data_IF_292621939161
#
_entry.id   IF_292621939161
#
_cell.length_a   1.000
_cell.length_b   1.000
_cell.length_c   1.000
_cell.angle_alpha   90.00
_cell.angle_beta   90.00
_cell.angle_gamma   90.00
#
_symmetry.space_group_name_H-M   'P 1'
#
loop_
_entity.id
_entity.type
_entity.pdbx_description
1 polymer ?
#
# COMPACT_ATOMS: atom_id res chain seq x y z
N UNK A 1 -60.50 17.44 6.65
CA UNK A 1 -59.24 18.13 6.85
C UNK A 1 -58.16 17.45 7.68
N UNK A 2 -57.18 16.85 7.14
CA UNK A 2 -56.80 16.26 8.42
C UNK A 2 -55.10 15.80 7.47
N UNK A 3 -53.94 15.81 7.19
CA UNK A 3 -52.82 15.46 7.50
C UNK A 3 -51.66 16.18 7.85
N UNK A 4 -51.32 15.64 9.15
CA UNK A 4 -50.14 15.09 9.75
C UNK A 4 -48.83 15.37 8.86
N UNK A 5 -48.10 15.70 9.84
CA UNK A 5 -46.61 16.42 9.92
C UNK A 5 -45.73 15.33 9.03
N UNK A 6 -44.80 16.11 8.35
CA UNK A 6 -43.27 15.46 7.91
C UNK A 6 -42.07 16.18 7.90
N UNK A 7 -41.26 15.55 8.60
CA UNK A 7 -40.29 16.09 9.15
C UNK A 7 -39.17 16.77 7.90
N UNK A 8 -38.57 17.59 8.04
CA UNK A 8 -37.56 18.08 7.25
C UNK A 8 -36.31 17.37 7.01
N UNK A 9 -36.79 16.77 6.01
CA UNK A 9 -35.05 16.00 5.43
C UNK A 9 -34.31 17.00 4.02
N UNK A 10 -33.27 17.24 4.91
CA UNK A 10 -32.12 18.36 3.96
C UNK A 10 -31.04 17.66 3.68
N UNK A 11 -30.38 17.88 2.74
CA UNK A 11 -31.11 18.03 1.05
C UNK A 11 -30.00 17.18 0.00
N UNK A 12 -30.02 16.70 -0.56
CA UNK A 12 -29.11 16.30 -2.09
C UNK A 12 -28.10 16.77 -2.28
N UNK A 13 -26.90 16.60 -3.08
CA UNK A 13 -26.12 16.93 -3.85
C UNK A 13 -25.34 16.35 -4.82
N UNK A 14 -25.20 15.26 -5.56
CA UNK A 14 -25.46 16.01 -6.94
C UNK A 14 -24.29 15.59 -8.09
N UNK A 15 -23.94 14.55 -8.89
CA UNK A 15 -24.40 14.81 -10.26
C UNK A 15 -22.85 14.34 -11.02
N UNK A 16 -22.92 13.91 -11.64
CA UNK A 16 -21.78 13.00 -12.67
C UNK A 16 -21.24 14.29 -13.08
N UNK A 17 -19.64 13.79 -13.38
CA UNK A 17 -18.84 14.47 -14.27
C UNK A 17 -18.30 13.76 -15.45
N UNK A 18 -19.01 13.41 -16.83
CA UNK A 18 -18.29 12.96 -17.87
C UNK A 18 -17.46 13.92 -18.60
N UNK A 19 -16.06 13.67 -19.01
CA UNK A 19 -15.48 14.25 -19.94
C UNK A 19 -14.21 13.70 -20.45
N UNK A 20 -15.05 13.28 -22.11
CA UNK A 20 -13.99 13.12 -22.94
C UNK A 20 -12.46 12.71 -22.93
N UNK A 21 -13.04 10.91 -23.75
CA UNK A 21 -11.58 10.40 -24.76
C UNK A 21 -10.63 11.39 -25.75
N UNK A 22 -9.91 12.04 -25.30
CA UNK A 22 -8.69 12.26 -26.39
C UNK A 22 -7.48 11.37 -26.31
N UNK A 23 -7.76 10.49 -27.61
CA UNK A 23 -6.63 9.58 -28.14
C UNK A 23 -5.06 9.96 -27.94
N UNK A 24 -4.48 9.10 -27.38
CA UNK A 24 -2.82 9.30 -27.63
C UNK A 24 -2.16 10.62 -26.67
N UNK A 25 -1.62 10.61 -25.97
CA UNK A 25 -0.05 9.85 -25.37
C UNK A 25 -0.56 9.58 -24.11
N UNK A 26 -0.79 7.84 -23.62
CA UNK A 26 -0.24 6.89 -22.48
C UNK A 26 0.97 7.76 -22.13
N UNK A 27 1.66 8.41 -21.52
CA UNK A 27 2.78 8.59 -20.89
C UNK A 27 3.50 7.02 -20.73
N UNK A 28 4.59 6.86 -21.09
CA UNK A 28 4.90 5.97 -20.77
C UNK A 28 5.04 5.54 -18.63
N UNK A 29 4.21 4.40 -18.54
CA UNK A 29 3.79 4.04 -17.29
C UNK A 29 5.54 4.36 -16.76
N UNK A 30 5.98 4.73 -16.29
CA UNK A 30 7.25 5.47 -15.75
C UNK A 30 7.41 4.28 -14.54
N UNK A 31 8.15 3.41 -15.45
CA UNK A 31 8.64 2.27 -14.52
C UNK A 31 9.10 2.39 -13.39
N UNK A 32 9.09 1.40 -12.15
CA UNK A 32 9.56 1.25 -10.60
C UNK A 32 10.54 1.88 -10.85
N UNK A 33 11.44 1.95 -11.65
CA UNK A 33 12.70 2.21 -11.80
C UNK A 33 13.09 4.20 -11.69
N UNK A 34 11.92 4.79 -11.96
CA UNK A 34 12.31 6.15 -11.73
C UNK A 34 11.84 7.02 -10.67
N UNK A 35 11.83 5.84 -9.54
CA UNK A 35 11.87 6.49 -7.74
C UNK A 35 13.44 6.64 -7.29
N UNK A 36 13.88 7.62 -6.88
CA UNK A 36 15.55 7.49 -6.72
C UNK A 36 15.33 6.45 -5.24
N UNK A 37 17.00 5.65 -5.56
CA UNK A 37 16.95 4.28 -4.17
C UNK A 37 15.76 3.60 -4.05
N UNK A 38 15.08 3.20 -5.13
CA UNK A 38 13.51 1.89 -4.87
C UNK A 38 14.33 1.14 -5.15
N UNK A 39 14.94 0.71 -5.79
CA UNK A 39 15.77 -0.91 -5.65
C UNK A 39 16.67 -1.47 -4.52
N UNK A 40 17.68 0.03 -4.00
CA UNK A 40 18.32 -0.19 -2.48
C UNK A 40 17.45 -0.46 -1.58
N UNK A 41 16.15 0.83 -1.61
CA UNK A 41 14.87 0.38 -0.22
C UNK A 41 14.33 -0.69 -0.28
N UNK A 42 13.87 -1.40 -1.03
CA UNK A 42 13.67 -2.55 -1.42
C UNK A 42 14.43 -3.60 -0.82
N UNK A 43 16.04 -4.20 -1.58
CA UNK A 43 16.78 -4.43 -0.59
C UNK A 43 16.82 -4.49 0.46
N UNK A 44 16.81 -3.25 1.00
CA UNK A 44 17.50 -3.01 2.56
C UNK A 44 16.04 -3.62 3.65
N UNK A 45 15.20 -3.08 2.45
CA UNK A 45 13.80 -3.87 3.68
C UNK A 45 13.59 -5.15 3.62
N UNK A 46 14.01 -6.13 2.63
CA UNK A 46 14.16 -7.30 2.66
C UNK A 46 14.80 -7.97 3.21
N UNK A 47 16.30 -7.20 3.38
CA UNK A 47 17.05 -7.50 4.88
C UNK A 47 16.91 -7.79 6.39
N UNK A 48 16.20 -6.46 6.26
CA UNK A 48 15.90 -6.32 7.91
C UNK A 48 14.68 -7.46 8.16
N UNK A 49 13.67 -6.99 7.11
CA UNK A 49 12.78 -8.16 7.79
C UNK A 49 13.20 -9.64 7.61
N UNK A 50 13.63 -10.42 7.50
CA UNK A 50 14.19 -11.34 7.05
C UNK A 50 15.41 -11.95 7.02
N UNK A 51 16.32 -10.77 6.51
CA UNK A 51 18.04 -11.43 5.97
C UNK A 51 17.48 -11.86 4.42
N UNK A 52 16.46 -11.62 3.68
CA UNK A 52 16.22 -11.43 2.33
C UNK A 52 15.61 -13.49 2.22
N UNK A 53 15.15 -14.06 2.89
CA UNK A 53 14.57 -15.30 3.33
C UNK A 53 13.17 -15.24 2.46
N UNK A 54 12.86 -15.95 1.58
CA UNK A 54 11.05 -15.88 1.01
C UNK A 54 10.47 -16.70 1.48
N UNK A 55 11.49 -17.75 2.40
CA UNK A 55 10.44 -18.93 3.62
C UNK A 55 10.43 -18.46 4.54
N UNK A 56 10.92 -17.48 5.33
CA UNK A 56 10.65 -16.99 6.44
C UNK A 56 9.44 -16.73 7.17
N UNK A 57 9.24 -17.00 8.68
CA UNK A 57 7.81 -17.38 8.80
C UNK A 57 7.95 -16.53 10.45
N UNK A 58 7.09 -16.04 10.51
CA UNK A 58 6.77 -15.65 12.07
C UNK A 58 5.41 -16.14 12.58
N UNK A 59 5.83 -17.23 13.42
CA UNK A 59 4.67 -18.05 14.17
C UNK A 59 3.69 -16.78 15.44
N UNK A 60 4.54 -15.41 15.77
CA UNK A 60 3.50 -14.54 16.59
C UNK A 60 2.47 -14.06 15.70
N UNK A 61 2.59 -13.32 14.58
CA UNK A 61 2.24 -12.28 13.71
C UNK A 61 1.50 -13.34 12.28
N UNK A 62 2.31 -14.14 12.17
CA UNK A 62 1.36 -14.64 10.87
C UNK A 62 2.67 -14.24 9.81
N UNK A 63 3.08 -13.30 9.63
CA UNK A 63 4.23 -12.64 8.71
C UNK A 63 5.01 -13.46 8.10
N UNK A 64 5.06 -13.67 6.51
CA UNK A 64 5.49 -14.53 5.83
C UNK A 64 6.73 -14.24 4.78
N UNK A 65 7.75 -14.42 4.83
CA UNK A 65 8.39 -14.17 3.34
C UNK A 65 9.61 -13.38 3.57
N UNK A 66 10.04 -12.64 2.37
CA UNK A 66 11.21 -11.80 2.48
C UNK A 66 10.89 -10.41 3.09
N UNK A 67 9.67 -10.12 2.80
CA UNK A 67 9.39 -8.51 3.46
C UNK A 67 7.81 -8.73 4.79
N UNK A 68 7.75 -9.81 5.19
CA UNK A 68 7.24 -10.39 6.36
C UNK A 68 5.99 -9.78 6.13
N UNK A 69 5.07 -9.68 5.39
CA UNK A 69 3.69 -9.42 4.96
C UNK A 69 2.85 -10.22 5.79
N UNK A 70 2.28 -9.77 6.44
CA UNK A 70 1.11 -10.29 7.72
C UNK A 70 -0.10 -10.83 6.78
N UNK A 71 -1.09 -11.50 7.25
CA UNK A 71 -2.38 -12.50 6.69
C UNK A 71 -2.98 -11.34 5.84
N UNK A 72 -3.57 -10.36 6.70
CA UNK A 72 -4.05 -9.60 6.20
C UNK A 72 -4.18 -8.73 5.66
N UNK A 73 -2.77 -8.28 5.09
CA UNK A 73 -1.90 -7.05 4.23
C UNK A 73 -1.94 -8.12 3.12
N UNK A 74 -1.20 -9.27 3.03
CA UNK A 74 -1.42 -10.11 1.75
C UNK A 74 -2.50 -9.78 0.99
N UNK A 75 -3.94 -10.00 1.81
CA UNK A 75 -4.99 -10.89 0.74
C UNK A 75 -5.43 -9.39 0.06
N UNK A 76 -5.61 -8.14 0.83
CA UNK A 76 -5.61 -7.27 0.69
C UNK A 76 -4.50 -7.06 -0.96
N UNK A 77 -3.50 -6.78 -0.77
CA UNK A 77 -2.25 -6.13 -1.43
C UNK A 77 -2.36 -7.28 -3.24
N UNK A 78 -2.36 -8.68 -2.75
CA UNK A 78 -2.55 -9.45 -3.78
C UNK A 78 -3.87 -9.65 -4.50
N UNK A 79 -5.05 -9.06 -4.18
CA UNK A 79 -6.06 -8.75 -4.86
C UNK A 79 -5.53 -7.55 -5.51
N UNK A 80 -5.17 -6.87 -5.23
CA UNK A 80 -5.04 -5.62 -6.28
C UNK A 80 -4.07 -5.61 -6.55
N UNK A 81 -2.63 -6.06 -6.90
CA UNK A 81 -1.68 -6.54 -7.92
C UNK A 81 -1.84 -7.62 -8.57
N UNK A 82 -2.18 -8.71 -8.06
CA UNK A 82 -2.35 -9.86 -8.90
C UNK A 82 -3.70 -10.35 -9.38
N UNK A 83 -5.16 -9.67 -8.82
CA UNK A 83 -6.01 -9.94 -9.15
C UNK A 83 -6.47 -11.03 -8.40
N UNK A 84 -5.74 -11.69 -7.20
CA UNK A 84 -6.23 -13.16 -6.16
C UNK A 84 -5.90 -12.82 -4.89
N UNK A 85 -6.74 -12.60 -4.48
CA UNK A 85 -6.50 -12.10 -2.45
C UNK A 85 -5.88 -13.59 -1.87
N UNK A 86 -5.97 -14.49 -2.05
CA UNK A 86 -5.55 -15.28 -1.99
C UNK A 86 -4.15 -16.43 -2.86
N UNK A 87 -3.90 -15.61 -3.76
CA UNK A 87 -2.39 -15.89 -4.62
C UNK A 87 -1.98 -16.39 -3.82
N UNK A 88 -0.85 -17.69 -4.22
CA UNK A 88 0.66 -17.85 -3.66
C UNK A 88 1.48 -17.21 -3.32
N UNK A 89 2.43 -17.18 -1.89
CA UNK A 89 3.45 -16.33 -1.72
C UNK A 89 4.55 -16.75 -2.19
N UNK A 90 4.23 -17.05 -3.35
CA UNK A 90 5.84 -17.12 -4.34
C UNK A 90 6.93 -16.33 -4.02
N UNK A 91 7.84 -16.42 -4.54
CA UNK A 91 9.24 -14.96 -4.48
C UNK A 91 8.50 -14.48 -5.38
N UNK A 92 8.09 -14.84 -6.73
CA UNK A 92 7.88 -13.70 -7.56
C UNK A 92 6.47 -13.15 -7.52
N UNK A 93 5.70 -13.43 -6.36
CA UNK A 93 4.78 -12.98 -6.05
C UNK A 93 4.83 -11.38 -4.93
N UNK A 94 5.69 -12.05 -4.18
CA UNK A 94 6.30 -11.19 -3.35
C UNK A 94 7.10 -9.95 -3.60
N UNK A 95 7.57 -10.42 -4.70
CA UNK A 95 8.57 -8.79 -5.34
C UNK A 95 7.45 -8.04 -5.83
N UNK A 96 6.67 -8.75 -6.89
CA UNK A 96 5.43 -7.73 -7.29
C UNK A 96 4.90 -6.98 -6.21
N UNK A 97 4.26 -7.36 -5.30
CA UNK A 97 3.24 -7.66 -4.27
C UNK A 97 4.19 -6.07 -3.57
N UNK A 98 5.21 -6.79 -2.99
CA UNK A 98 6.04 -5.41 -2.32
C UNK A 98 6.16 -4.37 -2.98
N UNK A 99 6.83 -4.13 -4.25
CA UNK A 99 7.83 -3.28 -5.01
C UNK A 99 6.29 -2.76 -5.41
N UNK A 100 5.25 -2.95 -6.10
CA UNK A 100 3.70 -1.88 -6.09
C UNK A 100 3.35 -1.60 -4.84
N UNK A 101 3.31 -1.80 -3.72
CA UNK A 101 3.28 -1.21 -2.77
C UNK A 101 3.82 -0.42 -1.84
N UNK A 102 5.11 -0.72 -1.96
CA UNK A 102 6.21 0.23 -1.98
C UNK A 102 6.35 1.78 -2.92
N UNK A 103 5.93 1.39 -3.84
CA UNK A 103 5.83 2.41 -4.64
C UNK A 103 4.95 3.05 -4.58
N UNK A 104 3.96 2.55 -4.34
CA UNK A 104 2.16 4.03 -4.09
C UNK A 104 2.64 4.13 -3.13
N UNK A 105 3.22 3.51 -1.77
CA UNK A 105 3.46 4.29 -0.59
C UNK A 105 4.39 5.35 -0.60
N UNK A 106 5.49 5.55 -1.28
CA UNK A 106 6.42 6.23 -1.96
C UNK A 106 6.19 7.44 -2.42
N UNK A 107 4.82 7.47 -3.71
CA UNK A 107 4.79 8.36 -4.42
C UNK A 107 3.45 9.52 -3.24
N UNK A 108 2.77 8.85 -2.02
CA UNK A 108 1.95 9.05 -0.97
C UNK A 108 2.75 9.84 -0.26
N UNK A 109 3.95 9.55 0.37
CA UNK A 109 4.91 10.01 1.46
C UNK A 109 5.89 11.03 0.94
N UNK A 110 6.59 10.41 -0.21
CA UNK A 110 7.92 11.20 -0.87
C UNK A 110 8.99 11.03 0.17
N UNK A 111 8.94 10.10 0.91
CA UNK A 111 9.96 10.40 2.31
C UNK A 111 10.20 8.57 2.26
N UNK A 112 11.68 8.27 1.97
CA UNK A 112 12.13 6.91 2.43
C UNK A 112 11.72 6.38 4.04
N UNK A 113 11.62 7.29 4.93
CA UNK A 113 11.75 7.03 6.35
C UNK A 113 10.49 6.84 6.92
N UNK A 114 9.46 7.78 6.26
CA UNK A 114 7.64 7.68 6.23
C UNK A 114 7.10 6.67 5.17
N UNK A 115 7.44 6.22 4.68
CA UNK A 115 7.75 5.00 4.03
C UNK A 115 7.81 3.23 4.47
N UNK A 116 8.71 3.83 5.25
CA UNK A 116 9.63 2.42 6.29
C UNK A 116 8.42 2.56 7.34
N UNK A 117 8.48 3.68 7.81
CA UNK A 117 7.35 3.72 9.66
C UNK A 117 6.17 3.61 9.05
N UNK A 118 5.90 3.30 8.11
CA UNK A 118 4.41 3.09 7.27
C UNK A 118 4.68 1.54 7.13
N UNK A 119 5.18 0.71 6.28
CA UNK A 119 5.54 -0.46 6.12
C UNK A 119 5.53 -1.34 7.98
N UNK A 120 6.30 -0.32 8.67
CA UNK A 120 6.41 -1.23 10.24
C UNK A 120 5.08 -1.23 11.33
N UNK A 121 4.31 -0.21 10.68
CA UNK A 121 3.24 0.26 11.91
C UNK A 121 1.94 0.24 11.31
N UNK A 122 1.70 0.19 10.27
CA UNK A 122 0.41 1.07 9.48
C UNK A 122 -0.06 2.35 9.66
N UNK A 123 1.02 2.99 10.06
CA UNK A 123 0.30 4.22 10.31
C UNK A 123 1.34 5.67 10.08
N UNK A 124 1.57 6.95 10.00
CA UNK A 124 1.49 7.80 9.54
C UNK A 124 1.77 9.00 10.42
N UNK A 125 3.33 9.26 10.65
CA UNK A 125 3.09 10.59 11.82
C UNK A 125 4.44 10.90 10.94
N UNK A 126 3.98 12.59 10.55
CA UNK A 126 5.17 13.15 9.74
C UNK A 126 6.76 13.41 10.73
N UNK A 127 5.87 13.77 12.02
CA UNK A 127 7.24 14.64 13.96
C UNK A 127 7.56 13.22 13.91
N UNK A 128 9.24 12.90 13.34
CA UNK A 128 9.46 11.67 13.92
C UNK A 128 9.86 11.43 15.36
N UNK A 129 9.78 13.23 15.72
CA UNK A 129 10.30 12.80 17.85
C UNK A 129 9.30 11.95 17.73
N UNK A 130 7.72 11.67 17.91
CA UNK A 130 6.91 11.02 18.48
C UNK A 130 6.86 9.61 17.97
N UNK A 131 8.18 8.81 17.32
CA UNK A 131 8.21 7.43 16.82
C UNK A 131 8.66 6.81 18.28
N UNK A 132 8.33 5.48 18.62
CA UNK A 132 8.70 4.84 19.26
C UNK A 132 10.02 4.16 18.86
N UNK A 133 10.96 3.52 20.03
CA UNK A 133 12.62 3.11 20.07
C UNK A 133 12.22 2.36 18.77
N UNK A 134 11.35 1.40 18.59
CA UNK A 134 11.54 0.50 17.76
C UNK A 134 10.89 1.05 16.26
N UNK A 135 10.83 2.31 16.22
CA UNK A 135 10.39 2.90 14.92
C UNK A 135 11.57 3.96 14.82
N UNK A 136 12.68 4.10 15.12
CA UNK A 136 13.55 4.94 15.03
C UNK A 136 14.96 4.20 14.31
#
# INVERSE_FOLDING_TARGET
MRVVARRPAMAALGLVIVLVSIGAIRPPATQAHDIPGFDRFMYALGQVESGGRYDAYNATSGAYGKYQIIPSSWRVWAERVLGDADAPKTPENQELVARATIHDAFHRYEQWRLVAYWWLTGRVVYDSSQWSDYAT
#
